data_IF_612364638567
#
_entry.id   IF_612364638567
#
_cell.length_a   1.000
_cell.length_b   1.000
_cell.length_c   1.000
_cell.angle_alpha   90.00
_cell.angle_beta   90.00
_cell.angle_gamma   90.00
#
_symmetry.space_group_name_H-M   'P 1'
#
loop_
_entity.id
_entity.type
_entity.pdbx_description
1 polymer ?
#
# COMPACT_ATOMS: atom_id res chain seq x y z
N UNK A 1 10.10 -4.64 -9.56
CA UNK A 1 9.69 -5.47 -8.87
C UNK A 1 8.98 -7.23 -9.70
N UNK A 2 9.24 -6.36 -10.82
CA UNK A 2 9.15 -7.92 -11.98
C UNK A 2 9.97 -8.81 -11.96
N UNK A 3 11.12 -8.23 -11.97
CA UNK A 3 11.98 -9.63 -12.34
C UNK A 3 12.39 -11.01 -10.79
N UNK A 4 12.14 -9.63 -9.93
CA UNK A 4 11.64 -10.93 -8.28
C UNK A 4 10.54 -11.74 -8.18
N UNK A 5 9.46 -11.95 -9.56
CA UNK A 5 8.57 -12.31 -9.86
C UNK A 5 7.43 -12.49 -8.88
N UNK A 6 7.00 -11.22 -8.32
CA UNK A 6 6.14 -10.93 -7.34
C UNK A 6 5.13 -10.51 -8.02
N UNK A 7 3.49 -10.70 -7.34
CA UNK A 7 2.98 -10.59 -8.14
C UNK A 7 2.14 -9.05 -8.06
N UNK A 8 2.00 -8.61 -9.01
CA UNK A 8 1.87 -7.06 -9.10
C UNK A 8 0.35 -6.50 -8.98
N UNK A 9 -0.06 -5.76 -7.31
CA UNK A 9 -1.52 -5.04 -7.69
C UNK A 9 -0.85 -3.11 -7.78
N UNK A 10 -1.67 -2.71 -8.39
CA UNK A 10 -1.76 -1.31 -8.22
C UNK A 10 -2.87 -0.70 -8.08
N UNK A 11 -3.32 0.49 -7.18
CA UNK A 11 -4.44 1.35 -7.24
C UNK A 11 -3.87 2.84 -7.63
N UNK A 12 -4.87 3.41 -8.09
CA UNK A 12 -4.71 5.09 -8.58
C UNK A 12 -5.66 5.33 -9.29
N UNK A 13 -5.87 6.75 -9.42
CA UNK A 13 -6.81 7.69 -10.08
C UNK A 13 -7.20 7.13 -11.30
N UNK A 14 -6.02 7.18 -11.69
CA UNK A 14 -5.65 6.57 -13.40
C UNK A 14 -5.45 5.32 -13.54
N UNK A 15 -6.00 4.64 -14.63
CA UNK A 15 -4.75 3.11 -14.80
C UNK A 15 -3.83 3.70 -15.89
N UNK A 16 -2.68 3.01 -15.79
CA UNK A 16 -1.70 2.90 -16.44
C UNK A 16 -1.92 2.69 -18.29
N UNK A 17 -0.74 3.02 -18.89
CA UNK A 17 -1.23 2.67 -20.16
C UNK A 17 -1.17 0.80 -20.37
N UNK A 18 -2.30 0.43 -21.10
CA UNK A 18 -2.77 -1.30 -21.34
C UNK A 18 -1.58 -1.93 -21.42
N UNK A 19 -0.72 -1.31 -22.29
CA UNK A 19 0.54 -1.89 -23.11
C UNK A 19 1.90 -1.99 -22.11
N UNK A 20 2.07 -1.28 -21.11
CA UNK A 20 2.56 -0.65 -20.25
C UNK A 20 2.00 -1.44 -18.66
N UNK A 21 0.96 -1.91 -18.47
CA UNK A 21 0.41 -2.51 -17.55
C UNK A 21 0.75 -4.20 -17.98
N UNK A 22 0.92 -4.97 -19.36
CA UNK A 22 0.80 -6.07 -19.55
C UNK A 22 2.25 -6.35 -20.16
N UNK A 23 3.25 -5.23 -20.22
CA UNK A 23 4.50 -5.26 -20.04
C UNK A 23 5.56 -5.69 -18.74
N UNK A 24 5.02 -4.59 -17.70
CA UNK A 24 5.04 -4.75 -16.60
C UNK A 24 4.23 -6.22 -15.82
N UNK A 25 3.69 -6.51 -16.18
CA UNK A 25 2.60 -7.56 -14.95
C UNK A 25 1.81 -7.57 -14.15
N UNK A 26 1.98 -6.11 -14.17
CA UNK A 26 0.98 -5.23 -12.89
C UNK A 26 -0.68 -5.53 -13.33
N UNK A 27 -1.33 -5.51 -11.99
CA UNK A 27 -3.07 -5.88 -12.44
C UNK A 27 -3.18 -4.39 -11.55
N UNK A 28 -4.29 -3.90 -11.97
CA UNK A 28 -5.32 -2.55 -11.45
C UNK A 28 -5.88 -3.29 -10.54
N UNK A 29 -6.34 -2.66 -9.52
CA UNK A 29 -7.51 -2.59 -8.65
C UNK A 29 -8.13 -1.38 -8.15
N UNK A 30 -9.32 -1.48 -8.54
CA UNK A 30 -10.12 -0.12 -8.51
C UNK A 30 -10.37 0.39 -7.09
N UNK A 31 -10.86 -0.67 -5.88
CA UNK A 31 -11.00 -0.32 -4.89
C UNK A 31 -9.88 -0.76 -4.27
N UNK A 32 -9.00 0.27 -3.47
CA UNK A 32 -7.95 -0.07 -2.24
C UNK A 32 -8.12 -0.53 -1.18
N UNK A 33 -9.76 -0.75 -0.68
CA UNK A 33 -9.79 -1.48 0.23
C UNK A 33 -10.25 -3.34 0.14
N UNK A 34 -10.13 -3.39 -1.13
CA UNK A 34 -10.57 -4.79 -2.04
C UNK A 34 -9.25 -4.98 -1.96
N UNK A 35 -7.87 -4.13 -2.59
CA UNK A 35 -6.48 -4.38 -2.73
C UNK A 35 -5.51 -4.77 -1.09
N UNK A 36 -5.65 -4.15 -0.57
CA UNK A 36 -4.91 -4.24 0.82
C UNK A 36 -4.45 -5.36 1.65
N UNK A 37 -5.86 -6.36 1.52
CA UNK A 37 -6.15 -7.71 2.37
C UNK A 37 -4.85 -8.81 1.48
N UNK A 38 -4.84 -8.30 0.11
CA UNK A 38 -3.89 -9.67 -0.70
C UNK A 38 -2.92 -8.90 -1.00
N UNK A 39 -2.47 -7.96 0.06
CA UNK A 39 -0.66 -7.47 -0.19
C UNK A 39 -0.03 -7.98 0.61
N UNK A 40 0.91 -8.45 0.68
CA UNK A 40 2.12 -9.20 1.69
C UNK A 40 3.00 -7.91 1.73
N UNK A 41 3.59 -7.08 0.67
CA UNK A 41 4.17 -6.02 0.53
C UNK A 41 3.35 -4.94 0.00
N UNK A 42 3.40 -3.81 0.68
CA UNK A 42 2.54 -2.25 0.23
C UNK A 42 3.54 -0.82 0.11
N UNK A 43 3.76 -0.65 -0.98
CA UNK A 43 4.46 0.23 -1.87
C UNK A 43 3.76 1.60 -1.74
N UNK A 44 3.94 3.06 -1.08
CA UNK A 44 2.83 4.32 -0.80
C UNK A 44 3.62 5.30 -2.09
N UNK A 45 3.55 5.39 -3.10
CA UNK A 45 4.19 6.56 -3.77
C UNK A 45 2.85 7.76 -4.27
N UNK A 46 1.87 7.75 -3.62
CA UNK A 46 0.89 8.64 -3.73
C UNK A 46 1.26 10.16 -2.80
N UNK A 47 1.14 11.14 -3.80
CA UNK A 47 1.56 12.54 -3.43
C UNK A 47 0.48 12.82 -1.97
N UNK A 48 0.53 13.23 -0.59
CA UNK A 48 -0.05 14.18 0.13
C UNK A 48 -1.06 15.34 -0.69
N UNK A 49 -1.99 15.26 -0.59
CA UNK A 49 -3.05 16.12 -0.31
C UNK A 49 -4.14 15.91 0.97
N UNK A 50 -5.08 16.79 1.39
CA UNK A 50 -6.34 16.80 2.07
C UNK A 50 -6.98 15.62 2.14
N UNK A 51 -7.16 14.93 0.95
CA UNK A 51 -7.54 13.20 0.75
C UNK A 51 -6.67 12.35 0.77
N UNK A 52 -5.44 12.42 0.96
CA UNK A 52 -4.41 11.51 1.03
C UNK A 52 -4.13 11.54 2.93
N UNK A 53 -3.99 12.29 3.27
CA UNK A 53 -3.37 12.60 4.63
C UNK A 53 -4.49 11.90 5.68
N UNK A 54 -3.33 11.13 6.63
CA UNK A 54 -4.19 10.11 7.17
C UNK A 54 -4.88 8.69 5.95
N UNK A 55 -4.41 8.89 5.19
CA UNK A 55 -5.24 7.36 4.13
C UNK A 55 -5.18 6.41 4.94
N UNK A 56 -3.76 5.57 5.65
CA UNK A 56 -3.73 4.88 6.57
C UNK A 56 -4.27 5.12 7.75
N UNK A 57 -5.52 5.02 8.15
CA UNK A 57 -5.70 4.81 9.52
C UNK A 57 -5.70 3.49 10.25
N UNK A 58 -5.90 3.60 11.53
CA UNK A 58 -5.85 2.35 11.77
C UNK A 58 -6.81 1.25 11.42
N UNK A 59 -7.92 1.79 11.00
CA UNK A 59 -8.96 0.76 9.98
C UNK A 59 -8.60 0.20 8.95
N UNK A 60 -7.99 0.88 7.93
CA UNK A 60 -7.10 0.17 6.81
C UNK A 60 -6.03 -0.32 7.16
N UNK A 61 -5.17 -0.28 8.10
CA UNK A 61 -4.08 -0.80 8.47
C UNK A 61 -4.64 -2.28 9.17
N UNK A 62 -5.66 -1.95 9.55
CA UNK A 62 -6.19 -3.53 10.16
C UNK A 62 -6.49 -4.02 8.96
N UNK A 63 -6.84 -3.87 7.79
CA UNK A 63 -7.41 -4.63 6.63
C UNK A 63 -5.94 -5.22 5.73
N UNK A 64 -4.74 -4.79 6.06
CA UNK A 64 -4.18 -5.35 5.61
C UNK A 64 -3.25 -7.26 6.49
N UNK A 65 -2.60 -7.94 5.58
CA UNK A 65 -2.28 -9.00 6.12
C UNK A 65 -1.74 -8.97 7.58
N UNK A 66 -1.93 -9.91 8.57
CA UNK A 66 -0.96 -9.56 9.38
C UNK A 66 0.33 -10.55 8.97
N UNK A 67 1.80 -9.06 9.59
CA UNK A 67 3.14 -9.48 9.08
C UNK A 67 3.27 -8.72 7.68
N UNK A 68 2.64 -7.79 7.62
CA UNK A 68 2.82 -6.94 6.05
C UNK A 68 3.95 -5.79 6.61
N UNK A 69 4.53 -5.70 5.07
CA UNK A 69 5.83 -4.51 5.08
C UNK A 69 5.52 -3.97 4.35
N UNK A 70 5.54 -2.05 4.90
CA UNK A 70 5.27 -1.17 4.58
C UNK A 70 6.79 -0.16 4.15
N UNK A 71 6.44 -0.05 3.15
CA UNK A 71 7.61 1.36 2.61
C UNK A 71 6.82 2.36 2.18
N UNK A 72 6.71 3.26 2.85
CA UNK A 72 5.86 4.93 2.55
C UNK A 72 7.08 5.75 2.13
N UNK A 73 7.69 5.80 0.45
CA UNK A 73 8.29 6.66 0.19
C UNK A 73 8.02 8.03 -0.13
N UNK A 74 6.69 8.50 0.18
CA UNK A 74 6.21 9.57 -0.20
C UNK A 74 5.90 10.76 1.09
N UNK A 75 4.98 10.48 2.12
CA UNK A 75 5.31 11.68 3.13
C UNK A 75 4.67 10.88 4.43
N UNK A 76 5.13 11.34 5.42
CA UNK A 76 4.02 10.46 6.76
C UNK A 76 3.44 10.80 6.67
N UNK A 77 2.86 12.17 6.61
CA UNK A 77 1.42 12.06 7.33
C UNK A 77 0.79 11.63 6.37
N UNK A 78 0.60 11.07 5.30
CA UNK A 78 -0.20 9.76 4.47
C UNK A 78 -0.61 8.63 5.17
N UNK A 79 0.10 8.32 6.58
CA UNK A 79 0.09 7.05 7.60
C UNK A 79 -0.83 8.03 8.81
N UNK A 80 -1.42 7.51 9.90
CA UNK A 80 -1.38 7.63 11.20
C UNK A 80 -0.37 7.29 11.76
N UNK A 81 0.59 8.08 12.28
CA UNK A 81 1.48 7.59 13.15
C UNK A 81 1.18 6.85 14.26
N UNK A 82 0.39 6.93 15.02
CA UNK A 82 -0.17 6.50 16.08
C UNK A 82 -0.31 4.85 15.68
N UNK A 83 -1.34 4.76 14.95
CA UNK A 83 -1.87 3.33 13.84
C UNK A 83 -0.83 2.56 13.71
N UNK A 84 0.23 3.11 12.75
CA UNK A 84 1.42 2.70 12.41
C UNK A 84 2.05 2.13 14.00
N UNK A 85 2.68 3.31 14.76
CA UNK A 85 2.86 2.58 15.92
C UNK A 85 2.65 1.37 16.65
N UNK A 86 1.42 0.86 16.78
CA UNK A 86 0.42 0.22 17.49
C UNK A 86 0.48 -1.03 16.37
N UNK A 87 0.61 -0.53 15.27
CA UNK A 87 0.70 -2.15 14.25
C UNK A 87 1.43 -2.61 14.50
N UNK A 88 3.30 -1.70 14.33
CA UNK A 88 4.29 -2.37 14.90
C UNK A 88 4.40 -3.10 15.75
N UNK A 89 3.97 -2.34 16.92
CA UNK A 89 4.23 -2.95 18.72
C UNK A 89 3.73 -4.22 18.77
N UNK A 90 1.79 -4.70 17.93
CA UNK A 90 1.73 -5.92 17.89
C UNK A 90 2.01 -7.05 16.51
N UNK A 91 2.77 -6.13 16.26
CA UNK A 91 3.48 -7.32 15.01
C UNK A 91 2.57 -7.90 13.83
N UNK A 92 1.50 -6.49 13.71
CA UNK A 92 0.31 -6.73 12.35
C UNK A 92 1.22 -6.00 11.31
N UNK A 93 1.94 -5.16 11.63
CA UNK A 93 3.49 -4.54 10.74
C UNK A 93 4.36 -5.31 11.18
N UNK A 94 5.11 -5.75 10.38
CA UNK A 94 6.62 -6.57 10.83
C UNK A 94 7.65 -5.61 10.14
N UNK A 95 6.80 -4.60 9.29
CA UNK A 95 8.61 -3.79 8.99
C UNK A 95 7.75 -2.49 8.08
N UNK A 96 8.44 -1.31 8.88
CA UNK A 96 7.98 -0.35 8.59
C UNK A 96 9.27 1.20 7.90
N UNK A 97 9.28 1.22 6.59
CA UNK A 97 10.44 2.07 6.25
C UNK A 97 10.35 3.28 5.28
#
# INVERSE_FOLDING_TARGET
>A
LKPFNCNLLYHDRLKIDPELEKEIGAKFEEDLDVMLPKCDVVVINTPLTEKTKGLFDKERISKLKKGVLIVNNARGAIMDTQAVVDACNSGHIAGYS
#
